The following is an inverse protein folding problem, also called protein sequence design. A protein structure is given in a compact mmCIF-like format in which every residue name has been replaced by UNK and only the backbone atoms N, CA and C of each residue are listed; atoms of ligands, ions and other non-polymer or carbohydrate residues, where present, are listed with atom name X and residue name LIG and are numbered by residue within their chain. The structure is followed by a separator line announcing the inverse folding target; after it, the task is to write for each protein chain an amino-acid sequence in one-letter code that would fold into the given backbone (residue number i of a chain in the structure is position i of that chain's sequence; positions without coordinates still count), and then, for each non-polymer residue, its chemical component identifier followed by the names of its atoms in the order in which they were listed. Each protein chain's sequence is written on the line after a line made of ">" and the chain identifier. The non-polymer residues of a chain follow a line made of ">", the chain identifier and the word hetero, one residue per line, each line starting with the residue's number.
data_IF_623619271042
#
_entry.id   IF_623619271042
#
_cell.length_a   1.000
_cell.length_b   1.000
_cell.length_c   1.000
_cell.angle_alpha   90.00
_cell.angle_beta   90.00
_cell.angle_gamma   90.00
#
_symmetry.space_group_name_H-M   'P 1'
#
loop_
_entity.id
_entity.type
_entity.pdbx_description
1 polymer ?
#
# COMPACT_ATOMS: atom_id res chain seq x y z
N UNK A 1 1.28 -28.98 19.41
CA UNK A 1 1.61 -27.49 19.73
C UNK A 1 1.79 -26.94 18.14
N UNK A 2 0.37 -26.09 17.54
CA UNK A 2 0.94 -25.25 16.50
C UNK A 2 0.98 -23.54 16.96
N UNK A 3 1.77 -23.10 16.21
CA UNK A 3 2.26 -21.55 16.51
C UNK A 3 1.92 -21.15 15.10
N UNK A 4 2.25 -19.85 14.82
CA UNK A 4 2.97 -18.63 13.72
C UNK A 4 3.47 -17.87 14.32
N UNK A 5 4.59 -18.33 13.33
CA UNK A 5 5.92 -16.89 13.60
C UNK A 5 5.71 -16.20 12.68
N UNK A 6 5.44 -14.65 12.75
CA UNK A 6 5.50 -13.37 12.31
C UNK A 6 6.89 -12.84 12.33
N UNK A 7 7.75 -12.44 10.93
CA UNK A 7 8.63 -12.07 10.65
C UNK A 7 8.39 -11.05 9.04
N UNK A 8 9.02 -9.60 9.91
CA UNK A 8 8.74 -8.59 8.84
C UNK A 8 9.52 -9.20 7.18
N UNK A 9 10.78 -9.52 7.70
CA UNK A 9 11.83 -9.98 6.59
C UNK A 9 11.65 -10.77 5.92
N UNK A 10 10.89 -11.85 7.13
CA UNK A 10 10.49 -13.03 6.27
C UNK A 10 8.85 -12.97 4.88
N UNK A 11 8.47 -11.60 5.15
CA UNK A 11 7.24 -11.40 4.29
C UNK A 11 7.52 -10.74 2.40
N UNK A 12 7.28 -11.29 2.01
CA UNK A 12 7.42 -11.08 0.71
C UNK A 12 6.46 -9.83 0.00
N UNK A 13 7.10 -9.04 -0.40
CA UNK A 13 6.36 -7.18 -0.62
C UNK A 13 6.95 -7.27 -1.86
N UNK A 14 6.03 -6.94 -2.62
CA UNK A 14 6.94 -6.88 -4.17
C UNK A 14 5.53 -5.47 -4.83
N UNK A 15 6.39 -4.28 -5.28
CA UNK A 15 5.51 -3.54 -5.88
C UNK A 15 5.80 -3.30 -6.96
N UNK A 16 4.63 -3.30 -8.07
CA UNK A 16 4.85 -3.50 -10.08
C UNK A 16 4.65 -1.98 -10.20
N UNK A 17 4.66 -1.79 -11.72
CA UNK A 17 3.97 -1.14 -12.47
C UNK A 17 4.86 -1.59 -13.66
N UNK A 18 3.58 -1.47 -14.71
CA UNK A 18 3.79 -2.19 -15.61
C UNK A 18 5.08 -1.16 -16.85
N UNK A 19 4.80 0.13 -16.48
CA UNK A 19 5.43 1.14 -17.29
C UNK A 19 7.35 1.55 -16.41
N UNK A 20 6.97 1.28 -14.74
CA UNK A 20 8.21 1.61 -14.52
C UNK A 20 9.31 0.49 -13.97
N UNK A 21 8.38 -0.92 -13.57
CA UNK A 21 8.98 -2.02 -13.31
C UNK A 21 8.49 -2.08 -12.16
N UNK A 22 9.62 -3.69 -11.88
CA UNK A 22 9.19 -4.22 -10.03
C UNK A 22 10.02 -3.98 -9.11
N UNK A 23 9.83 -3.80 -7.74
CA UNK A 23 10.74 -3.37 -6.63
C UNK A 23 10.19 -4.57 -5.99
N UNK A 24 11.46 -5.08 -5.38
CA UNK A 24 11.48 -6.18 -4.21
C UNK A 24 11.59 -5.73 -2.70
N UNK A 25 10.90 -5.01 -2.35
CA UNK A 25 10.93 -3.80 -1.15
C UNK A 25 11.65 -4.78 0.01
N UNK A 26 11.00 -6.40 -0.01
CA UNK A 26 11.68 -6.83 0.99
C UNK A 26 13.13 -7.28 1.07
N UNK A 27 13.95 -6.89 0.31
CA UNK A 27 15.37 -6.66 -0.36
C UNK A 27 15.80 -5.15 -0.24
N UNK A 28 15.32 -4.50 0.04
CA UNK A 28 15.34 -2.68 0.12
C UNK A 28 15.31 -2.07 1.60
N UNK A 29 14.99 -3.30 2.77
CA UNK A 29 15.44 -2.26 3.87
C UNK A 29 13.97 -2.15 4.65
N UNK A 30 12.83 -1.95 3.68
CA UNK A 30 11.72 -1.45 4.32
C UNK A 30 11.79 -1.68 5.68
N UNK A 31 11.32 -0.47 6.31
CA UNK A 31 10.68 -0.78 7.87
C UNK A 31 9.26 -1.00 8.23
N UNK A 32 7.96 -0.55 7.60
CA UNK A 32 6.98 -0.43 7.60
C UNK A 32 5.99 -0.51 6.81
N UNK A 33 5.13 -0.82 6.55
CA UNK A 33 3.79 -1.37 5.34
C UNK A 33 2.82 -1.29 6.06
N UNK A 34 1.89 -0.02 6.10
CA UNK A 34 0.44 0.07 6.56
C UNK A 34 -0.51 0.29 5.62
N UNK A 35 -1.56 -1.18 5.28
CA UNK A 35 -2.81 -0.81 4.10
C UNK A 35 -3.64 -0.71 5.53
N UNK A 36 -4.59 0.23 4.74
CA UNK A 36 -5.52 0.34 5.84
C UNK A 36 -6.72 0.94 4.64
N UNK A 37 -7.95 0.28 4.82
CA UNK A 37 -9.25 0.33 4.20
C UNK A 37 -9.59 1.70 4.54
N UNK A 38 -10.47 2.29 3.28
CA UNK A 38 -10.57 3.52 3.18
C UNK A 38 -12.40 4.12 3.88
N UNK A 39 -12.72 2.48 3.76
CA UNK A 39 -14.05 2.74 4.44
C UNK A 39 -14.56 1.90 4.99
N UNK A 40 -15.88 2.06 5.64
CA UNK A 40 -16.45 1.21 6.52
C UNK A 40 -17.47 0.14 5.87
N UNK A 41 -17.33 -1.15 6.29
CA UNK A 41 -18.51 -2.22 5.61
C UNK A 41 -19.50 -2.22 5.81
N UNK A 42 -19.88 -1.80 6.95
CA UNK A 42 -21.24 -1.56 7.40
C UNK A 42 -21.45 -0.19 8.44
N UNK A 43 -22.95 0.63 8.41
CA UNK A 43 -23.52 1.47 9.33
C UNK A 43 -24.14 0.86 9.57
N UNK A 44 -25.06 2.06 10.81
CA UNK A 44 -25.98 1.75 11.64
C UNK A 44 -27.17 2.69 11.25
N UNK A 45 -27.73 2.68 11.20
CA UNK A 45 -29.18 3.89 11.15
C UNK A 45 -30.32 3.49 12.44
N UNK A 46 -30.22 4.28 13.58
CA UNK A 46 -31.28 3.91 14.83
C UNK A 46 -32.30 5.33 14.21
N UNK A 47 -33.93 4.37 14.41
CA UNK A 47 -34.72 5.39 14.73
C UNK A 47 -35.62 6.06 15.68
N UNK A 48 -35.98 7.12 15.72
CA UNK A 48 -36.89 7.27 17.03
C UNK A 48 -36.81 6.25 17.92
N UNK A 49 -38.32 5.15 17.62
CA UNK A 49 -38.35 4.00 18.64
C UNK A 49 -37.44 3.02 18.60
N UNK A 50 -36.20 3.41 18.27
CA UNK A 50 -34.96 2.37 18.72
C UNK A 50 -34.65 1.38 17.62
N UNK A 51 -35.65 1.36 16.55
CA UNK A 51 -35.54 0.05 15.49
C UNK A 51 -33.54 0.44 14.44
N UNK A 52 -33.54 -0.45 14.38
CA UNK A 52 -31.67 -0.02 13.70
C UNK A 52 -31.91 -0.94 12.51
N UNK A 53 -31.48 0.02 11.69
CA UNK A 53 -31.17 -0.05 9.92
C UNK A 53 -29.80 -0.45 10.17
N UNK A 54 -29.50 -1.82 9.79
CA UNK A 54 -27.69 -2.54 9.15
C UNK A 54 -27.89 -2.13 7.86
N UNK A 55 -27.31 -1.06 7.50
CA UNK A 55 -26.48 -0.52 6.00
C UNK A 55 -24.98 -0.92 5.60
N UNK A 56 -25.62 -1.86 4.07
CA UNK A 56 -24.18 -2.79 3.74
C UNK A 56 -23.44 -1.55 2.70
N UNK A 57 -22.11 -1.30 3.29
CA UNK A 57 -21.04 -0.47 2.66
C UNK A 57 -20.21 -1.15 1.36
N UNK A 58 -20.39 -0.64 0.12
CA UNK A 58 -19.52 -1.26 -1.25
C UNK A 58 -18.04 -0.60 -1.22
N UNK A 59 -17.18 -0.59 -0.40
CA UNK A 59 -15.80 -0.20 -0.41
C UNK A 59 -14.83 -0.51 -0.54
N UNK A 60 -14.27 -1.10 -1.53
CA UNK A 60 -12.60 -1.79 -1.55
C UNK A 60 -11.90 -0.52 -1.66
N UNK A 61 -11.42 0.16 -1.63
CA UNK A 61 -10.30 1.29 -1.85
C UNK A 61 -9.52 1.32 -0.60
N UNK A 62 -8.64 2.06 -0.66
CA UNK A 62 -7.93 2.01 0.65
C UNK A 62 -6.58 2.77 0.68
N UNK A 63 -5.55 3.36 0.90
CA UNK A 63 -4.32 3.74 1.69
C UNK A 63 -3.19 2.78 1.71
N UNK A 64 -2.02 2.47 1.12
CA UNK A 64 -0.59 1.96 1.70
C UNK A 64 -0.07 3.27 2.04
N UNK A 65 0.77 3.26 2.80
CA UNK A 65 1.76 3.82 3.70
C UNK A 65 3.18 2.59 4.00
N UNK A 66 4.07 3.54 3.17
CA UNK A 66 5.21 2.83 3.17
C UNK A 66 6.53 3.13 4.29
N UNK A 67 7.28 2.87 4.91
CA UNK A 67 8.12 3.86 5.52
C UNK A 67 9.72 3.00 4.75
N UNK A 68 10.27 3.92 4.01
CA UNK A 68 11.77 2.72 3.35
C UNK A 68 12.95 3.89 3.52
N UNK A 69 14.01 3.27 3.85
CA UNK A 69 14.81 4.18 3.80
C UNK A 69 15.59 4.98 2.61
N UNK A 70 15.75 6.16 2.83
CA UNK A 70 16.37 7.22 1.73
C UNK A 70 17.65 6.87 1.44
N UNK A 71 17.63 6.75 -0.11
CA UNK A 71 19.04 6.11 -1.27
C UNK A 71 18.52 4.76 -1.16
N UNK A 72 17.86 4.09 -0.97
CA UNK A 72 17.41 2.38 -1.29
C UNK A 72 17.40 2.59 -2.45
N UNK A 73 16.76 1.37 -2.81
CA UNK A 73 16.42 0.25 -3.90
C UNK A 73 14.67 0.85 -4.31
N UNK A 74 14.34 0.86 -3.04
CA UNK A 74 13.14 1.30 -3.20
C UNK A 74 12.54 2.71 -3.33
N UNK A 75 13.38 3.69 -2.72
CA UNK A 75 13.26 4.95 -2.49
C UNK A 75 13.60 5.54 -4.19
N UNK A 76 14.41 4.99 -4.78
CA UNK A 76 14.77 5.01 -6.23
C UNK A 76 13.50 4.82 -7.22
N UNK A 77 13.03 3.25 -6.90
CA UNK A 77 11.92 2.81 -7.80
C UNK A 77 10.48 4.27 -7.50
N UNK A 78 10.25 4.31 -6.62
CA UNK A 78 8.97 5.70 -6.13
C UNK A 78 9.58 6.85 -7.09
N UNK A 79 10.98 7.27 -7.08
CA UNK A 79 11.11 8.41 -7.53
C UNK A 79 10.68 8.24 -9.47
N UNK A 80 11.00 7.19 -9.58
CA UNK A 80 10.87 6.97 -10.98
C UNK A 80 9.21 6.72 -11.32
N UNK A 81 8.43 6.65 -10.18
CA UNK A 81 6.89 6.23 -10.44
C UNK A 81 6.40 7.61 -10.31
N UNK A 82 6.96 8.25 -9.65
CA UNK A 82 6.75 9.40 -9.60
C UNK A 82 6.84 10.55 -10.81
N UNK A 83 8.06 10.29 -11.15
CA UNK A 83 8.35 10.90 -12.64
C UNK A 83 7.63 10.37 -13.54
N UNK A 84 7.22 9.48 -13.72
CA UNK A 84 6.31 8.58 -14.72
C UNK A 84 5.02 8.98 -14.97
N UNK A 85 3.64 9.07 -13.06
CA UNK A 85 2.90 9.76 -13.05
C UNK A 85 2.38 10.97 -13.07
N UNK A 86 3.58 11.73 -13.04
CA UNK A 86 3.50 13.19 -13.45
C UNK A 86 3.54 13.73 -14.71
N UNK A 87 4.40 12.70 -15.34
CA UNK A 87 4.45 12.93 -17.24
C UNK A 87 3.09 12.12 -17.55
N UNK A 88 2.48 11.61 -16.93
CA UNK A 88 1.66 10.23 -17.72
C UNK A 88 0.52 11.44 -18.59
N UNK A 89 0.38 11.03 -19.64
CA UNK A 89 -0.80 12.16 -20.30
C UNK A 89 -2.18 11.68 -20.46
N UNK A 90 -2.46 10.22 -20.29
CA UNK A 90 -3.20 9.45 -20.60
C UNK A 90 -3.91 9.18 -18.67
N UNK A 91 -4.69 9.90 -18.65
CA UNK A 91 -5.33 9.36 -17.37
C UNK A 91 -5.76 8.01 -16.54
N UNK A 92 -6.08 7.23 -17.94
CA UNK A 92 -6.08 5.60 -17.53
C UNK A 92 -5.07 5.00 -17.63
N UNK A 93 -4.40 5.31 -17.64
CA UNK A 93 -2.95 4.51 -17.63
C UNK A 93 -2.50 4.91 -16.00
N UNK A 94 -2.82 5.39 -15.05
CA UNK A 94 -2.45 6.33 -14.14
C UNK A 94 -2.54 5.09 -12.92
N UNK A 95 -3.68 4.27 -12.98
CA UNK A 95 -3.67 3.38 -11.67
C UNK A 95 -3.63 2.07 -12.25
N UNK A 96 -2.40 1.79 -12.79
CA UNK A 96 -1.92 0.17 -13.19
C UNK A 96 -0.62 -0.52 -12.02
N UNK A 97 -0.10 0.23 -11.43
CA UNK A 97 0.49 -0.13 -10.06
C UNK A 97 -0.63 -1.36 -9.26
N UNK A 98 0.80 -2.00 -8.80
CA UNK A 98 -0.15 -3.24 -7.88
C UNK A 98 1.11 -4.01 -7.00
N UNK A 99 0.64 -3.47 -5.69
CA UNK A 99 1.47 -3.80 -4.52
C UNK A 99 1.01 -5.20 -3.92
N UNK A 100 1.75 -6.46 -3.78
CA UNK A 100 1.61 -7.87 -3.10
C UNK A 100 2.15 -8.23 -2.10
N UNK A 101 1.96 -8.56 -1.25
CA UNK A 101 2.46 -8.71 0.22
C UNK A 101 2.23 -10.25 0.31
N UNK A 102 2.80 -11.54 0.97
CA UNK A 102 2.70 -12.44 1.08
C UNK A 102 3.78 -13.09 2.75
N UNK A 103 2.84 -13.23 3.52
CA UNK A 103 3.43 -14.15 4.98
C UNK A 103 4.55 -14.90 4.02
N UNK A 104 5.90 -15.36 4.86
CA UNK A 104 6.48 -16.44 4.50
C UNK A 104 6.07 -17.93 4.66
N UNK A 105 5.60 -18.03 6.04
CA UNK A 105 4.25 -19.53 5.88
C UNK A 105 3.16 -19.64 5.12
N UNK A 106 2.95 -19.22 4.20
CA UNK A 106 1.93 -19.11 3.36
C UNK A 106 0.89 -19.04 4.31
N UNK A 107 0.72 -17.98 4.98
CA UNK A 107 -0.56 -17.64 6.28
C UNK A 107 -1.34 -16.89 5.61
N UNK A 108 -0.80 -15.75 4.90
CA UNK A 108 -1.73 -14.84 4.49
C UNK A 108 -1.04 -14.31 3.28
N UNK A 109 -2.03 -12.75 2.38
CA UNK A 109 -1.55 -12.81 1.52
C UNK A 109 -2.62 -11.20 1.03
N UNK A 110 -1.76 -9.98 1.14
CA UNK A 110 -2.21 -9.05 0.54
C UNK A 110 -2.15 -8.54 -1.00
N UNK A 111 -3.31 -8.33 -1.64
CA UNK A 111 -2.81 -7.66 -2.67
C UNK A 111 -3.88 -6.41 -3.37
N UNK A 112 -2.95 -5.31 -3.55
CA UNK A 112 -3.87 -4.24 -3.81
C UNK A 112 -3.44 -3.71 -5.51
N UNK A 113 -4.62 -3.68 -6.02
CA UNK A 113 -4.33 -3.47 -7.32
C UNK A 113 -5.17 -1.91 -7.72
N UNK A 114 -4.81 -1.61 -8.36
CA UNK A 114 -5.28 0.38 -9.25
C UNK A 114 -4.21 0.91 -8.22
N UNK A 115 -3.56 1.18 -7.69
CA UNK A 115 -2.13 1.98 -7.05
C UNK A 115 -1.77 3.11 -7.39
N UNK A 116 -1.80 4.43 -7.18
CA UNK A 116 -1.39 5.07 -7.35
C UNK A 116 -0.84 5.94 -6.39
N UNK A 117 0.16 7.22 -6.56
CA UNK A 117 1.17 7.80 -5.47
C UNK A 117 0.09 8.67 -5.59
N UNK A 118 -0.21 9.15 -4.21
CA UNK A 118 -0.62 10.53 -3.70
C UNK A 118 -0.21 11.36 -3.61
N UNK A 119 1.09 11.20 -3.19
CA UNK A 119 2.23 12.70 -3.14
C UNK A 119 3.29 12.34 -2.84
N UNK A 120 4.07 12.93 -3.51
CA UNK A 120 5.37 12.76 -3.50
C UNK A 120 6.36 12.73 -2.47
N UNK A 121 7.09 11.75 -1.52
CA UNK A 121 7.53 11.93 -0.51
C UNK A 121 8.28 13.31 0.03
N UNK A 122 8.25 13.25 1.72
CA UNK A 122 8.84 14.51 1.49
C UNK A 122 10.02 13.67 2.16
N UNK A 123 11.46 15.14 1.70
CA UNK A 123 12.90 14.10 1.96
C UNK A 123 13.58 15.35 2.79
N UNK A 124 13.89 14.42 4.12
CA UNK A 124 14.97 14.78 4.74
C UNK A 124 16.32 14.75 4.83
N UNK A 125 17.12 16.38 4.58
CA UNK A 125 18.38 16.06 4.84
C UNK A 125 18.89 16.28 5.73
N UNK A 126 19.48 15.48 6.15
CA UNK A 126 20.25 15.72 8.09
C UNK A 126 21.50 14.64 7.89
N UNK A 127 22.51 15.04 9.02
CA UNK A 127 23.56 13.87 9.05
C UNK A 127 23.53 12.34 8.80
N UNK A 128 22.03 12.06 9.57
CA UNK A 128 21.91 10.70 9.59
C UNK A 128 20.71 10.69 8.35
N UNK A 129 21.09 9.58 7.66
CA UNK A 129 19.86 8.70 7.20
C UNK A 129 18.91 8.30 7.86
N UNK A 130 17.82 8.92 7.42
CA UNK A 130 15.97 8.47 8.36
C UNK A 130 15.21 8.19 7.03
N UNK A 131 14.15 7.73 7.07
CA UNK A 131 13.10 6.72 6.81
C UNK A 131 12.65 7.87 5.74
N UNK A 132 12.29 7.71 4.67
CA UNK A 132 11.15 8.72 4.33
C UNK A 132 9.31 8.11 4.42
N UNK A 133 8.78 8.35 4.45
CA UNK A 133 7.12 8.01 4.43
C UNK A 133 6.07 8.24 3.19
N UNK A 134 6.21 7.30 2.59
CA UNK A 134 5.41 7.46 1.06
C UNK A 134 4.21 6.75 1.24
N UNK A 135 3.25 7.92 0.84
CA UNK A 135 1.53 6.89 0.79
C UNK A 135 0.78 7.16 -0.82
N UNK A 136 0.42 5.63 -1.13
CA UNK A 136 -0.26 5.67 -2.45
C UNK A 136 -1.55 4.95 -2.05
N UNK A 137 -1.90 5.57 -3.30
CA UNK A 137 -3.47 4.86 -2.60
C UNK A 137 -4.29 3.68 -3.57
N UNK A 138 -4.77 2.83 -3.38
CA UNK A 138 -5.26 1.77 -3.65
C UNK A 138 -6.98 1.49 -4.53
N UNK A 139 -6.64 1.23 -5.53
CA UNK A 139 -8.76 1.12 -6.03
C UNK A 139 -8.88 -0.28 -5.14
N UNK A 140 -8.69 -1.39 -5.12
CA UNK A 140 -8.49 -2.46 -4.82
C UNK A 140 -7.89 -2.98 -3.58
N UNK A 141 -8.13 -3.41 -2.38
CA UNK A 141 -7.46 -3.97 -1.93
C UNK A 141 -8.17 -5.58 -1.30
N UNK A 142 -7.22 -6.49 -1.39
CA UNK A 142 -8.21 -7.77 -1.32
C UNK A 142 -7.03 -8.70 -0.36
N UNK A 143 -7.28 -9.50 0.87
CA UNK A 143 -7.07 -9.89 1.73
C UNK A 143 -7.28 -11.40 1.45
N UNK A 144 -6.39 -12.37 1.74
CA UNK A 144 -6.81 -13.69 1.71
C UNK A 144 -6.25 -14.52 2.63
#
# INVERSE_FOLDING_TARGET
>A
MAYNIYSLPGCRTVLYHPDVGTANLHQCGHGRITVSAAGDLTSHTVAADGYIVVNRLKSTNGTITLEIPQNSLGDWFLRQWAKWQKNCQDPSWIALGTLTIQGAAGGFSVVCTGVTMQKVPDRVFDRTGTNLTCTLLATTITEQ
#
